data_IF_230788701013
#
_entry.id   IF_230788701013
#
_cell.length_a   1.000
_cell.length_b   1.000
_cell.length_c   1.000
_cell.angle_alpha   90.00
_cell.angle_beta   90.00
_cell.angle_gamma   90.00
#
_symmetry.space_group_name_H-M   'P 1'
#
loop_
_entity.id
_entity.type
_entity.pdbx_description
1 polymer ?
#
# COMPACT_ATOMS: atom_id res chain seq x y z
N UNK A 1 14.19 39.26 -29.65
CA UNK A 1 14.56 37.74 -30.09
C UNK A 1 14.15 36.85 -29.56
N UNK A 2 13.14 36.24 -29.91
CA UNK A 2 12.21 35.64 -29.47
C UNK A 2 12.46 33.74 -29.48
N UNK A 3 13.51 33.25 -28.73
CA UNK A 3 13.22 31.91 -28.54
C UNK A 3 12.42 30.69 -28.67
N UNK A 4 12.28 30.40 -29.93
CA UNK A 4 11.53 29.17 -30.19
C UNK A 4 12.08 28.09 -29.54
N UNK A 5 11.31 27.88 -28.64
CA UNK A 5 11.47 25.84 -27.86
C UNK A 5 11.27 24.89 -29.41
N UNK A 6 12.27 23.85 -29.64
CA UNK A 6 11.98 23.21 -30.27
C UNK A 6 11.19 22.10 -29.51
N UNK A 7 9.83 21.52 -30.31
CA UNK A 7 9.41 20.23 -29.66
C UNK A 7 10.04 19.26 -29.74
N UNK A 8 10.20 18.45 -28.29
CA UNK A 8 10.63 17.40 -28.37
C UNK A 8 10.38 16.19 -29.86
N UNK A 9 11.03 15.76 -30.14
CA UNK A 9 11.04 14.95 -31.58
C UNK A 9 10.93 13.43 -30.91
N UNK A 10 9.63 12.60 -31.41
CA UNK A 10 9.24 11.52 -30.78
C UNK A 10 10.92 10.58 -30.86
N UNK A 11 10.91 10.36 -29.57
CA UNK A 11 12.00 8.90 -29.81
C UNK A 11 11.77 7.63 -30.29
N UNK A 12 11.95 7.60 -31.12
CA UNK A 12 11.91 5.94 -32.19
C UNK A 12 12.14 5.15 -31.44
N UNK A 13 10.83 3.62 -30.69
CA UNK A 13 10.64 3.05 -29.99
C UNK A 13 11.99 1.80 -30.29
N UNK A 14 12.63 1.61 -29.45
CA UNK A 14 13.50 0.25 -29.94
C UNK A 14 12.63 -0.76 -29.88
N UNK A 15 13.06 -2.17 -30.70
CA UNK A 15 12.61 -3.38 -31.13
C UNK A 15 12.37 -3.89 -29.56
N UNK A 16 10.77 -4.39 -29.62
CA UNK A 16 10.46 -5.00 -28.07
C UNK A 16 10.03 -3.95 -27.45
N UNK A 17 9.71 -2.55 -27.65
CA UNK A 17 9.05 -1.98 -26.58
C UNK A 17 8.35 -0.86 -27.22
N UNK A 18 7.61 -0.04 -26.79
CA UNK A 18 6.97 0.34 -26.58
C UNK A 18 6.69 2.03 -25.75
N UNK A 19 5.54 3.02 -26.17
CA UNK A 19 5.74 4.53 -25.58
C UNK A 19 4.49 4.26 -24.73
N UNK A 20 4.37 5.13 -23.15
CA UNK A 20 3.33 4.85 -23.32
C UNK A 20 3.14 6.34 -21.77
N UNK A 21 2.07 7.32 -21.71
CA UNK A 21 1.82 8.20 -21.17
C UNK A 21 2.04 7.70 -19.32
N UNK A 22 2.62 8.88 -18.74
CA UNK A 22 2.81 8.27 -17.34
C UNK A 22 3.18 9.74 -16.45
N UNK A 23 2.58 9.61 -15.17
CA UNK A 23 2.71 11.31 -14.42
C UNK A 23 3.85 10.71 -14.16
N UNK A 24 4.87 12.24 -13.70
CA UNK A 24 6.21 11.95 -12.79
C UNK A 24 6.22 12.91 -12.45
N UNK A 25 7.58 13.40 -11.48
CA UNK A 25 7.95 13.92 -11.21
C UNK A 25 9.84 14.03 -11.68
N UNK A 26 9.75 15.05 -11.67
CA UNK A 26 11.11 15.30 -12.10
C UNK A 26 12.69 15.49 -11.36
N UNK A 27 12.10 15.75 -10.24
CA UNK A 27 12.95 15.93 -8.81
C UNK A 27 12.25 16.07 -7.67
N UNK A 28 13.34 16.36 -6.66
CA UNK A 28 12.32 15.96 -5.04
C UNK A 28 11.36 17.64 -4.97
N UNK A 29 11.66 18.63 -5.66
CA UNK A 29 10.56 19.99 -5.56
C UNK A 29 9.61 19.70 -6.82
N UNK A 30 9.63 19.25 -7.85
CA UNK A 30 8.76 19.19 -8.74
C UNK A 30 7.54 18.83 -8.50
N UNK A 31 6.49 19.68 -9.10
CA UNK A 31 5.00 19.16 -9.23
C UNK A 31 5.20 17.54 -10.58
N UNK A 32 4.56 16.88 -10.37
CA UNK A 32 3.87 15.74 -10.90
C UNK A 32 3.20 16.29 -12.53
N UNK A 33 3.91 15.73 -13.55
CA UNK A 33 3.73 15.79 -15.11
C UNK A 33 3.72 15.21 -15.65
N UNK A 34 2.94 15.25 -16.77
CA UNK A 34 2.80 14.24 -17.88
C UNK A 34 4.34 14.36 -18.82
N UNK A 35 4.32 12.97 -18.66
CA UNK A 35 5.87 12.70 -19.62
C UNK A 35 5.30 10.62 -20.28
N UNK A 36 6.19 11.17 -21.60
CA UNK A 36 6.43 9.33 -22.02
C UNK A 36 7.22 8.49 -21.23
N UNK A 37 6.82 7.48 -21.21
CA UNK A 37 7.91 6.43 -20.53
C UNK A 37 7.62 5.37 -21.97
N UNK A 38 9.19 4.22 -21.84
CA UNK A 38 9.34 2.94 -22.39
C UNK A 38 8.51 1.96 -21.49
N UNK A 39 7.91 1.03 -22.40
CA UNK A 39 7.88 -0.22 -21.33
C UNK A 39 8.01 -1.47 -22.51
N UNK A 40 8.20 -2.53 -22.25
CA UNK A 40 8.78 -3.58 -22.81
C UNK A 40 7.49 -4.31 -23.24
N UNK A 41 7.65 -4.62 -24.38
CA UNK A 41 6.69 -5.67 -24.91
C UNK A 41 6.95 -7.19 -23.93
N UNK A 42 5.24 -8.00 -23.78
CA UNK A 42 5.25 -8.98 -23.03
C UNK A 42 6.14 -10.21 -23.58
N UNK A 43 7.04 -9.90 -22.62
CA UNK A 43 7.83 -11.61 -22.48
C UNK A 43 7.33 -13.40 -22.40
N UNK A 44 7.74 -14.24 -22.75
CA UNK A 44 6.67 -15.41 -23.24
C UNK A 44 6.16 -15.75 -21.39
N UNK A 45 6.49 -15.19 -20.23
CA UNK A 45 5.72 -14.92 -18.94
C UNK A 45 4.79 -13.74 -18.72
N UNK A 46 5.29 -12.61 -19.48
CA UNK A 46 4.63 -11.72 -18.98
C UNK A 46 2.89 -11.01 -19.23
N UNK A 47 2.35 -10.59 -18.62
CA UNK A 47 1.41 -10.21 -18.56
C UNK A 47 1.58 -8.18 -18.67
N UNK A 48 0.29 -7.82 -19.76
CA UNK A 48 0.36 -5.88 -19.85
C UNK A 48 -0.88 -6.14 -19.49
N UNK A 49 -1.11 -5.16 -18.51
CA UNK A 49 -1.95 -4.70 -18.15
C UNK A 49 -2.32 -3.04 -18.31
N UNK A 50 -3.64 -3.27 -19.25
CA UNK A 50 -3.91 -1.37 -19.13
C UNK A 50 -4.94 -1.00 -17.57
N UNK A 51 -4.35 -0.44 -17.41
CA UNK A 51 -4.14 0.33 -15.72
C UNK A 51 -5.25 1.26 -15.86
N UNK A 52 -6.31 0.82 -15.81
CA UNK A 52 -7.76 1.41 -14.90
C UNK A 52 -7.58 2.54 -13.87
N UNK A 53 -7.15 1.91 -12.75
CA UNK A 53 -7.47 2.55 -11.55
C UNK A 53 -5.81 2.46 -10.72
N UNK A 54 -5.56 3.18 -10.04
CA UNK A 54 -3.93 3.36 -9.14
C UNK A 54 -4.53 4.28 -7.77
N UNK A 55 -4.12 3.68 -7.33
CA UNK A 55 -4.47 3.84 -5.77
C UNK A 55 -3.19 5.26 -5.28
N UNK A 56 -3.74 6.05 -4.52
CA UNK A 56 -2.50 6.84 -3.73
C UNK A 56 -2.16 6.82 -2.43
N UNK A 57 -0.93 6.72 -2.02
CA UNK A 57 0.05 6.12 -1.02
C UNK A 57 0.87 7.67 -0.64
N UNK A 58 1.19 7.45 1.02
CA UNK A 58 1.79 7.88 1.31
C UNK A 58 3.40 7.83 0.88
N UNK A 59 3.56 6.84 0.74
CA UNK A 59 4.82 6.25 0.07
C UNK A 59 5.21 6.78 -0.97
N UNK A 60 4.50 7.11 -1.99
CA UNK A 60 3.79 7.34 -3.21
C UNK A 60 5.13 8.87 -2.99
N UNK A 61 3.97 9.71 -2.45
CA UNK A 61 4.78 10.90 -2.17
C UNK A 61 6.31 10.97 -1.01
N UNK A 62 6.47 10.17 -0.49
CA UNK A 62 7.69 10.34 -0.03
C UNK A 62 8.93 10.03 -1.03
N UNK A 63 8.53 9.21 -1.91
CA UNK A 63 9.70 8.46 -3.13
C UNK A 63 9.66 9.75 -3.70
N UNK A 64 8.57 10.28 -4.44
CA UNK A 64 8.53 11.79 -5.05
C UNK A 64 9.12 12.82 -4.19
N UNK A 65 9.07 12.97 -3.65
CA UNK A 65 10.08 13.88 -2.37
C UNK A 65 11.49 13.24 -1.69
N UNK A 66 11.90 12.30 -2.29
CA UNK A 66 12.91 11.85 -1.65
C UNK A 66 13.54 11.72 -0.27
N UNK A 67 12.11 11.58 0.81
CA UNK A 67 12.04 11.67 2.10
C UNK A 67 12.75 10.44 2.59
N UNK A 68 13.04 9.43 1.83
CA UNK A 68 13.53 8.00 1.85
C UNK A 68 15.35 8.01 1.65
N UNK A 69 15.62 9.44 1.09
CA UNK A 69 16.77 9.20 0.68
C UNK A 69 18.02 8.54 1.41
N UNK A 70 17.84 8.04 2.60
CA UNK A 70 19.63 7.56 3.53
C UNK A 70 19.07 6.25 3.42
N UNK A 71 17.80 5.35 2.73
CA UNK A 71 17.59 4.18 2.98
C UNK A 71 17.89 3.50 1.41
N UNK A 72 16.09 4.48 0.50
CA UNK A 72 16.32 3.79 -0.72
C UNK A 72 16.37 5.73 -1.42
N UNK A 73 17.45 6.05 -1.97
CA UNK A 73 17.09 7.31 -2.95
C UNK A 73 16.66 6.95 -4.09
N UNK A 74 15.65 8.47 -4.40
CA UNK A 74 14.75 8.16 -5.81
C UNK A 74 15.36 8.76 -6.87
N UNK A 75 15.43 7.76 -7.40
CA UNK A 75 15.93 8.21 -9.17
C UNK A 75 14.92 9.11 -10.11
N UNK A 76 15.02 9.90 -10.36
CA UNK A 76 14.22 10.86 -11.48
C UNK A 76 14.29 10.40 -12.73
N UNK A 77 13.37 10.50 -13.94
CA UNK A 77 12.02 10.88 -13.06
C UNK A 77 11.41 9.48 -12.46
N UNK A 78 10.72 9.97 -12.06
CA UNK A 78 9.80 9.12 -10.58
C UNK A 78 8.58 9.17 -10.91
N UNK A 79 8.15 8.08 -11.42
CA UNK A 79 6.82 7.14 -11.68
C UNK A 79 6.36 6.72 -10.88
N UNK A 80 5.34 7.15 -9.22
CA UNK A 80 5.36 6.27 -8.36
C UNK A 80 3.58 5.30 -8.97
N UNK A 81 3.22 5.10 -7.65
CA UNK A 81 2.23 3.74 -7.77
C UNK A 81 2.47 2.56 -7.72
N UNK A 82 1.48 2.12 -6.49
CA UNK A 82 1.81 0.09 -6.57
C UNK A 82 0.93 -0.06 -6.34
N UNK A 83 -0.65 0.45 -6.11
CA UNK A 83 -1.94 0.29 -6.00
C UNK A 83 -2.75 -0.38 -7.17
N UNK A 84 -2.19 -1.12 -8.54
CA UNK A 84 -3.10 -0.79 -9.52
C UNK A 84 -3.78 -1.85 -9.84
N UNK A 85 -4.87 -1.26 -10.52
CA UNK A 85 -6.04 -2.56 -11.11
C UNK A 85 -6.06 -2.08 -12.18
N UNK A 86 -6.18 -3.38 -13.20
CA UNK A 86 -6.33 -3.46 -14.44
C UNK A 86 -7.08 -4.19 -14.85
N UNK A 87 -6.76 -4.38 -16.27
CA UNK A 87 -7.28 -5.06 -17.86
C UNK A 87 -6.24 -5.56 -18.12
N UNK A 88 -6.30 -6.89 -18.43
CA UNK A 88 -4.92 -7.84 -19.31
C UNK A 88 -5.39 -7.46 -20.57
N UNK A 89 -4.36 -6.83 -20.92
CA UNK A 89 -4.36 -6.10 -22.86
C UNK A 89 -3.69 -7.29 -23.69
N UNK A 90 -2.43 -7.77 -23.18
CA UNK A 90 -1.56 -8.96 -23.72
C UNK A 90 -0.84 -9.44 -23.08
N UNK A 91 -0.83 -11.00 -23.48
CA UNK A 91 -0.55 -11.86 -22.81
C UNK A 91 1.02 -12.65 -23.59
N UNK A 92 2.19 -13.06 -22.63
CA UNK A 92 3.10 -13.83 -23.39
C UNK A 92 2.80 -15.35 -23.45
N UNK A 93 3.39 -15.72 -24.26
CA UNK A 93 3.18 -17.50 -24.73
C UNK A 93 2.98 -18.45 -24.09
N UNK A 94 3.79 -17.89 -22.56
CA UNK A 94 3.71 -19.16 -21.14
C UNK A 94 2.86 -18.58 -20.30
N UNK A 95 2.36 -17.89 -20.17
CA UNK A 95 1.13 -17.25 -19.77
C UNK A 95 -0.07 -18.09 -19.55
N UNK A 96 -0.23 -18.84 -18.25
CA UNK A 96 -0.98 -19.75 -18.08
C UNK A 96 -2.30 -19.20 -16.43
N UNK A 97 -1.45 -17.97 -16.22
CA UNK A 97 -2.71 -17.87 -15.29
C UNK A 97 -3.89 -16.87 -15.74
N UNK A 98 -3.19 -16.31 -16.64
CA UNK A 98 -4.46 -14.97 -17.43
C UNK A 98 -4.84 -15.12 -19.08
N UNK A 99 -5.96 -14.17 -18.93
CA UNK A 99 -6.15 -14.66 -20.74
C UNK A 99 -6.45 -12.62 -20.77
N UNK A 100 -6.60 -12.55 -22.04
CA UNK A 100 -6.82 -11.18 -22.54
C UNK A 100 -8.12 -10.88 -22.10
N UNK A 101 -8.43 -9.62 -21.68
CA UNK A 101 -9.96 -9.11 -20.78
C UNK A 101 -10.08 -9.53 -19.30
N UNK A 102 -9.09 -10.43 -18.98
CA UNK A 102 -9.52 -10.55 -17.23
C UNK A 102 -9.16 -9.55 -16.41
N UNK A 103 -9.51 -8.88 -15.17
CA UNK A 103 -9.18 -8.42 -14.16
C UNK A 103 -7.74 -8.61 -13.69
N UNK A 104 -6.81 -7.43 -13.43
CA UNK A 104 -5.56 -8.02 -12.84
C UNK A 104 -5.34 -6.67 -12.18
N UNK A 105 -4.52 -6.97 -10.98
CA UNK A 105 -4.13 -5.90 -10.15
C UNK A 105 -2.34 -6.64 -10.24
N UNK A 106 -1.57 -5.21 -9.72
CA UNK A 106 -0.41 -5.26 -9.12
C UNK A 106 -0.09 -4.36 -7.65
N UNK A 107 0.80 -5.51 -6.64
CA UNK A 107 0.36 -4.56 -5.93
C UNK A 107 1.90 -4.02 -5.85
N UNK A 108 2.76 -3.82 -4.40
CA UNK A 108 3.73 -2.85 -4.13
C UNK A 108 5.26 -4.35 -5.16
N UNK A 109 4.91 -4.87 -5.52
CA UNK A 109 6.68 -5.68 -5.54
C UNK A 109 5.99 -6.32 -7.33
N UNK A 110 7.23 -6.39 -8.56
CA UNK A 110 7.02 -6.99 -9.70
C UNK A 110 8.24 -8.00 -9.82
N UNK A 111 8.93 -8.45 -9.22
CA UNK A 111 9.75 -9.27 -9.23
C UNK A 111 10.80 -9.50 -7.46
N UNK A 112 11.50 -10.61 -7.42
CA UNK A 112 12.20 -11.02 -6.56
C UNK A 112 13.15 -12.22 -7.08
N UNK A 113 14.47 -12.86 -5.95
CA UNK A 113 15.26 -13.60 -6.58
C UNK A 113 14.33 -15.13 -6.79
N UNK A 114 13.16 -15.57 -5.84
CA UNK A 114 12.30 -16.56 -6.43
C UNK A 114 12.95 -18.34 -5.98
N UNK A 115 13.88 -17.87 -5.32
CA UNK A 115 14.89 -18.92 -4.70
C UNK A 115 15.26 -18.77 -3.75
N UNK A 116 15.69 -17.71 -3.26
CA UNK A 116 15.86 -17.77 -1.76
C UNK A 116 14.68 -18.21 -0.50
N UNK A 117 14.61 -18.37 0.45
CA UNK A 117 13.63 -19.40 1.66
C UNK A 117 12.48 -18.50 1.61
N UNK A 118 12.84 -17.00 2.25
CA UNK A 118 11.79 -16.11 1.48
C UNK A 118 10.39 -16.16 0.57
N UNK A 119 11.46 -16.27 -0.53
CA UNK A 119 10.43 -16.46 -1.62
C UNK A 119 9.88 -17.70 -1.70
N UNK A 120 10.32 -18.96 -1.46
CA UNK A 120 9.97 -20.49 -1.49
C UNK A 120 9.10 -20.18 -0.37
N UNK A 121 8.84 -19.44 0.31
CA UNK A 121 7.51 -19.88 1.16
C UNK A 121 6.15 -19.00 1.01
N UNK A 122 6.58 -17.72 -0.12
CA UNK A 122 5.46 -16.90 -0.94
C UNK A 122 5.72 -15.49 0.09
N UNK A 123 7.02 -15.03 0.86
CA UNK A 123 6.85 -14.14 1.32
C UNK A 123 8.32 -13.19 0.95
N UNK A 124 7.89 -12.80 -0.82
CA UNK A 124 8.86 -12.15 -1.11
C UNK A 124 9.33 -10.84 -1.05
N UNK A 125 8.30 -10.70 -0.39
CA UNK A 125 8.70 -8.68 0.73
C UNK A 125 9.97 -9.02 1.40
N UNK A 126 10.42 -10.16 1.88
CA UNK A 126 11.44 -10.16 2.82
C UNK A 126 12.96 -11.36 1.63
N UNK A 127 12.76 -10.98 0.09
CA UNK A 127 13.27 -11.40 0.02
C UNK A 127 14.99 -11.13 0.51
N UNK A 128 15.97 -12.48 0.10
CA UNK A 128 17.66 -12.16 0.40
C UNK A 128 18.12 -11.40 -0.57
N UNK A 129 17.75 -11.06 -1.59
CA UNK A 129 18.66 -10.37 -2.80
C UNK A 129 17.47 -8.97 -2.76
N UNK A 130 17.02 -9.07 -2.16
CA UNK A 130 15.76 -7.47 -1.95
C UNK A 130 14.43 -7.83 -3.31
N UNK A 131 13.31 -7.63 -3.05
CA UNK A 131 12.33 -7.68 -3.69
C UNK A 131 12.70 -5.95 -4.47
N UNK A 132 11.97 -6.77 -6.43
CA UNK A 132 12.17 -5.45 -6.68
C UNK A 132 10.94 -5.07 -6.97
N UNK A 133 10.71 -3.84 -6.47
CA UNK A 133 9.18 -3.12 -6.18
C UNK A 133 8.66 -2.38 -7.62
N UNK A 134 7.66 -1.62 -7.57
CA UNK A 134 6.77 -1.43 -8.66
C UNK A 134 7.40 -0.03 -9.18
N UNK A 135 8.03 0.60 -8.53
CA UNK A 135 8.44 1.68 -8.71
C UNK A 135 10.13 1.82 -8.18
N UNK A 136 10.98 2.62 -8.68
CA UNK A 136 12.22 2.81 -8.61
C UNK A 136 12.92 1.73 -8.15
N UNK A 137 12.68 0.32 -8.33
CA UNK A 137 13.29 -0.85 -7.98
C UNK A 137 14.09 -0.68 -9.41
N UNK A 138 15.36 -1.78 -9.35
CA UNK A 138 16.22 -1.79 -10.84
C UNK A 138 15.17 -2.76 -11.67
N UNK A 139 15.44 -1.86 -12.43
CA UNK A 139 14.66 -2.57 -13.96
C UNK A 139 15.81 -3.77 -14.86
N UNK A 140 15.70 -4.90 -14.65
CA UNK A 140 16.35 -5.95 -15.14
C UNK A 140 16.19 -6.18 -16.74
N UNK A 141 14.91 -5.39 -17.15
CA UNK A 141 14.70 -5.88 -18.70
C UNK A 141 14.90 -4.28 -19.49
N UNK A 142 14.49 -2.97 -18.97
CA UNK A 142 15.39 -2.15 -20.20
C UNK A 142 16.32 -1.02 -19.06
N UNK A 143 17.18 -1.78 -17.98
CA UNK A 143 17.79 -0.70 -17.24
C UNK A 143 16.98 0.50 -16.86
N UNK A 144 17.70 1.22 -15.78
CA UNK A 144 17.73 1.85 -14.94
C UNK A 144 16.39 1.34 -13.82
N UNK A 145 15.17 2.32 -13.54
CA UNK A 145 14.59 2.16 -12.73
C UNK A 145 13.31 1.32 -13.19
N UNK A 146 12.48 0.55 -12.23
CA UNK A 146 10.81 0.50 -12.66
C UNK A 146 10.04 1.81 -12.62
N UNK A 147 9.14 1.89 -13.46
CA UNK A 147 8.34 3.07 -12.97
C UNK A 147 6.26 2.24 -12.69
N UNK A 148 6.34 2.94 -11.92
CA UNK A 148 4.33 3.16 -11.40
C UNK A 148 3.46 2.81 -12.42
N UNK A 149 2.05 2.49 -11.39
CA UNK A 149 0.78 2.93 -12.03
C UNK A 149 0.34 3.94 -12.42
N UNK A 150 1.28 5.34 -12.23
CA UNK A 150 0.38 6.45 -12.47
C UNK A 150 0.79 6.38 -14.01
N UNK A 151 0.93 5.80 -14.81
CA UNK A 151 0.41 5.94 -16.29
C UNK A 151 -0.55 4.45 -17.19
N UNK A 152 -0.30 4.68 -18.17
CA UNK A 152 -1.28 3.60 -18.92
C UNK A 152 -1.53 2.31 -18.94
N UNK A 153 -0.13 2.19 -18.22
CA UNK A 153 -0.47 0.47 -18.64
C UNK A 153 1.06 -0.42 -17.99
N UNK A 154 1.11 -1.25 -17.44
CA UNK A 154 2.47 -2.11 -16.77
C UNK A 154 2.85 -3.50 -17.42
N UNK A 155 3.82 -3.93 -17.72
CA UNK A 155 4.38 -4.95 -18.02
C UNK A 155 4.97 -5.64 -16.91
N UNK A 156 3.94 -6.78 -16.71
CA UNK A 156 4.56 -7.92 -15.54
C UNK A 156 4.68 -9.00 -15.58
N UNK A 157 5.62 -10.08 -15.13
CA UNK A 157 5.72 -11.73 -14.79
C UNK A 157 4.17 -11.91 -14.42
N UNK A 158 4.03 -13.22 -14.78
CA UNK A 158 2.58 -13.32 -14.44
C UNK A 158 2.51 -14.17 -13.03
N UNK A 159 3.74 -14.55 -12.30
CA UNK A 159 4.07 -14.98 -11.06
C UNK A 159 3.54 -13.12 -10.05
N UNK A 160 3.76 -12.11 -10.43
CA UNK A 160 3.56 -11.24 -9.86
C UNK A 160 2.22 -10.63 -9.49
N UNK A 161 1.27 -10.96 -10.67
CA UNK A 161 -0.17 -10.71 -10.88
C UNK A 161 -1.01 -11.31 -10.21
N UNK A 162 -2.06 -10.32 -9.46
CA UNK A 162 -3.20 -11.08 -8.56
C UNK A 162 -4.35 -10.51 -9.30
N UNK A 163 -5.26 -11.89 -9.41
CA UNK A 163 -6.71 -11.42 -9.86
C UNK A 163 -7.44 -10.78 -8.99
N UNK A 164 -8.36 -10.49 -9.38
CA UNK A 164 -9.73 -9.17 -8.75
C UNK A 164 -10.54 -10.03 -8.69
N UNK A 165 -11.41 -10.01 -7.50
CA UNK A 165 -12.74 -10.65 -7.42
C UNK A 165 -13.48 -9.94 -7.81
N UNK A 166 -14.25 -10.45 -8.73
CA UNK A 166 -15.24 -10.14 -9.63
C UNK A 166 -16.55 -9.23 -8.89
N UNK A 167 -16.61 -8.98 -7.97
CA UNK A 167 -17.41 -8.58 -6.94
C UNK A 167 -17.39 -7.72 -6.27
N UNK A 168 -15.78 -7.07 -6.01
CA UNK A 168 -15.00 -5.80 -5.90
C UNK A 168 -15.05 -4.78 -6.79
N UNK A 169 -15.84 -3.71 -6.24
CA UNK A 169 -15.82 -2.29 -7.17
C UNK A 169 -14.50 -2.11 -7.19
N UNK A 170 -13.78 -1.69 -8.54
CA UNK A 170 -12.65 -1.60 -9.22
C UNK A 170 -11.32 -0.93 -8.26
N UNK A 171 -11.84 0.61 -8.51
CA UNK A 171 -11.57 1.64 -7.41
C UNK A 171 -11.03 1.54 -6.34
N UNK A 172 -12.09 0.68 -5.38
CA UNK A 172 -12.38 0.72 -4.08
C UNK A 172 -10.74 -0.45 -3.47
N UNK A 173 -10.92 -1.42 -4.82
CA UNK A 173 -10.13 -2.53 -4.32
C UNK A 173 -8.13 -2.43 -4.60
N UNK A 174 -7.67 -0.93 -5.32
CA UNK A 174 -6.76 -0.46 -5.34
C UNK A 174 -5.98 -0.25 -4.10
N UNK A 175 -6.63 0.38 -3.17
CA UNK A 175 -5.68 -0.03 -2.09
C UNK A 175 -5.58 -0.71 -1.50
N UNK A 176 -6.52 -1.83 -1.63
CA UNK A 176 -6.09 -3.45 -0.90
C UNK A 176 -4.31 -3.93 -1.10
N UNK A 177 -4.32 -3.35 -2.19
CA UNK A 177 -2.66 -3.92 -2.60
C UNK A 177 -1.57 -3.15 -1.46
N UNK A 178 -1.98 -2.16 -1.13
CA UNK A 178 -1.00 -1.72 0.19
C UNK A 178 -2.13 -1.68 1.52
N UNK A 179 -2.26 -0.95 1.38
CA UNK A 179 -3.12 -0.60 2.68
C UNK A 179 -4.04 -1.91 3.19
N UNK A 180 -4.16 -2.54 2.49
CA UNK A 180 -5.35 -3.86 2.53
C UNK A 180 -4.64 -4.99 3.06
N UNK A 181 -3.29 -5.62 2.31
CA UNK A 181 -2.03 -6.52 2.46
C UNK A 181 -1.79 -6.00 3.83
N UNK A 182 -1.17 -4.80 4.05
CA UNK A 182 0.12 -4.18 5.21
C UNK A 182 -0.54 -4.23 6.64
N UNK A 183 -2.20 -4.55 6.54
CA UNK A 183 -2.77 -4.45 7.82
C UNK A 183 -3.62 -5.94 7.81
N UNK A 184 -3.78 -6.56 6.91
CA UNK A 184 -4.43 -8.00 6.86
C UNK A 184 -2.82 -9.11 6.95
N UNK A 185 -2.10 -8.73 7.00
CA UNK A 185 -0.96 -9.66 7.10
C UNK A 185 -0.37 -10.07 8.70
N UNK A 186 -0.29 -8.78 9.34
CA UNK A 186 -0.02 -8.72 10.68
C UNK A 186 -1.13 -9.55 11.35
N UNK A 187 -2.48 -8.88 11.55
CA UNK A 187 -3.57 -9.61 11.79
C UNK A 187 -3.63 -11.06 11.78
N UNK A 188 -3.27 -11.84 10.40
CA UNK A 188 -3.28 -12.76 9.98
C UNK A 188 -2.41 -13.73 10.77
N UNK A 189 -0.92 -13.62 10.63
CA UNK A 189 -0.11 -13.93 11.69
C UNK A 189 -0.45 -13.53 12.48
N UNK A 190 -0.79 -12.86 13.55
CA UNK A 190 -1.09 -12.87 14.73
C UNK A 190 -2.49 -13.44 15.07
N UNK A 191 -2.77 -14.45 14.27
CA UNK A 191 -3.84 -15.36 14.25
C UNK A 191 -5.44 -14.25 15.09
N UNK A 192 -5.75 -13.65 14.41
CA UNK A 192 -6.92 -12.62 14.70
C UNK A 192 -8.16 -13.45 14.62
N UNK A 193 -9.00 -13.54 15.20
CA UNK A 193 -10.47 -14.09 14.99
C UNK A 193 -11.49 -13.40 16.41
N UNK A 194 -12.39 -14.32 15.87
CA UNK A 194 -13.99 -13.93 16.93
C UNK A 194 -13.66 -14.52 18.47
N UNK A 195 -13.53 -13.80 19.41
CA UNK A 195 -13.19 -13.45 21.04
C UNK A 195 -11.98 -12.54 21.43
N UNK A 196 -11.03 -12.26 20.22
CA UNK A 196 -9.74 -11.61 20.54
C UNK A 196 -10.27 -10.03 20.77
N UNK A 197 -9.64 -9.04 20.94
CA UNK A 197 -10.15 -7.38 21.52
C UNK A 197 -8.57 -7.39 20.33
N UNK A 198 -8.88 -6.31 19.44
CA UNK A 198 -7.89 -5.85 18.52
C UNK A 198 -7.92 -4.20 18.67
N UNK A 199 -6.79 -3.52 18.78
CA UNK A 199 -6.60 -2.00 18.89
C UNK A 199 -6.47 -1.75 17.88
N UNK A 200 -6.75 -0.94 16.64
CA UNK A 200 -6.49 -0.38 15.93
C UNK A 200 -5.87 1.48 16.50
N UNK A 201 -4.75 2.05 16.38
CA UNK A 201 -4.14 3.29 16.44
C UNK A 201 -4.08 3.93 15.53
N UNK A 202 -4.59 4.83 14.96
CA UNK A 202 -4.53 5.29 13.94
C UNK A 202 -6.22 5.20 13.32
N UNK A 203 -6.57 6.15 12.74
CA UNK A 203 -7.73 6.12 11.79
C UNK A 203 -7.65 6.84 10.65
N UNK A 204 -6.68 6.47 9.34
CA UNK A 204 -6.15 7.00 8.45
C UNK A 204 -6.06 5.77 6.78
N UNK A 205 -5.58 6.24 6.28
CA UNK A 205 -5.21 5.23 5.01
C UNK A 205 -4.70 3.65 5.29
N UNK A 206 -4.13 3.51 6.44
CA UNK A 206 -3.97 2.34 6.89
C UNK A 206 -5.10 1.68 8.02
N UNK A 207 -5.70 2.50 9.05
CA UNK A 207 -6.05 2.13 10.28
C UNK A 207 -7.45 2.26 9.57
N UNK A 208 -8.06 2.79 8.46
CA UNK A 208 -9.66 2.48 8.18
C UNK A 208 -9.64 1.01 7.44
N UNK A 209 -8.86 0.54 7.21
CA UNK A 209 -8.35 -1.15 6.64
C UNK A 209 -8.34 -1.87 7.39
N UNK A 210 -7.30 -1.92 8.41
CA UNK A 210 -7.04 -2.39 9.83
C UNK A 210 -8.43 -2.47 10.45
N UNK A 211 -9.25 -1.79 10.52
CA UNK A 211 -11.11 -1.74 11.57
C UNK A 211 -11.73 -2.76 10.15
N UNK A 212 -11.60 -2.64 8.93
CA UNK A 212 -12.35 -3.42 8.34
C UNK A 212 -11.85 -4.59 8.45
N UNK A 213 -10.86 -5.02 8.07
CA UNK A 213 -10.38 -6.30 7.96
C UNK A 213 -10.54 -7.03 9.33
N UNK A 214 -10.19 -6.41 10.54
CA UNK A 214 -10.03 -7.10 11.56
C UNK A 214 -11.64 -7.42 12.21
N UNK A 215 -12.54 -6.54 11.89
CA UNK A 215 -14.16 -6.84 12.06
C UNK A 215 -14.28 -7.50 10.97
N UNK A 216 -14.10 -7.52 9.88
CA UNK A 216 -14.69 -9.30 9.00
C UNK A 216 -13.69 -10.54 9.91
N UNK A 217 -12.78 -10.28 10.44
CA UNK A 217 -12.35 -11.63 10.88
C UNK A 217 -12.83 -11.53 12.51
N UNK A 218 -14.06 -10.60 12.51
CA UNK A 218 -14.34 -11.50 13.93
C UNK A 218 -14.18 -10.58 15.00
N UNK A 219 -12.86 -10.18 14.94
CA UNK A 219 -12.20 -9.58 16.58
C UNK A 219 -13.74 -8.13 17.07
N UNK A 220 -13.14 -7.85 18.42
CA UNK A 220 -13.65 -7.07 18.89
C UNK A 220 -12.78 -5.99 18.76
N UNK A 221 -13.13 -4.82 17.81
CA UNK A 221 -12.41 -3.80 16.98
C UNK A 221 -12.51 -2.23 18.08
N UNK A 222 -10.97 -1.98 18.87
CA UNK A 222 -11.31 -0.40 19.55
C UNK A 222 -10.51 0.70 18.57
N UNK A 223 -10.84 1.52 18.44
CA UNK A 223 -9.98 2.54 17.48
C UNK A 223 -9.37 3.53 18.26
N UNK A 224 -8.15 3.83 18.39
CA UNK A 224 -7.69 4.83 19.30
C UNK A 224 -7.81 5.72 18.29
N UNK A 225 -8.10 7.21 18.66
CA UNK A 225 -7.56 8.38 18.11
C UNK A 225 -7.58 9.92 18.55
N UNK A 226 -6.61 10.71 17.93
CA UNK A 226 -7.04 12.21 18.74
C UNK A 226 -7.77 12.76 18.08
N UNK A 227 -8.60 12.49 17.40
CA UNK A 227 -9.64 13.10 16.81
C UNK A 227 -11.24 13.10 17.45
N UNK A 228 -11.69 13.15 17.96
CA UNK A 228 -12.94 12.66 18.35
C UNK A 228 -13.95 12.52 17.25
N UNK A 229 -13.86 13.75 16.46
CA UNK A 229 -14.73 13.75 15.16
C UNK A 229 -14.88 12.61 14.16
N UNK A 230 -13.83 11.63 14.43
CA UNK A 230 -14.01 10.47 13.84
C UNK A 230 -14.59 9.29 14.18
N UNK A 231 -15.10 9.80 15.33
CA UNK A 231 -15.72 8.42 15.94
C UNK A 231 -17.23 7.74 15.19
N UNK A 232 -17.95 8.67 14.83
CA UNK A 232 -18.98 7.94 13.61
C UNK A 232 -18.30 7.23 12.61
N UNK A 233 -17.51 7.96 12.24
CA UNK A 233 -16.84 7.24 11.33
C UNK A 233 -16.15 5.75 11.56
N UNK A 234 -15.42 5.72 12.69
CA UNK A 234 -15.09 4.84 13.08
C UNK A 234 -16.01 3.72 13.51
N UNK A 235 -17.01 3.64 13.75
CA UNK A 235 -18.10 2.65 14.38
C UNK A 235 -18.98 2.53 13.02
N UNK A 236 -18.90 3.45 11.87
CA UNK A 236 -19.53 3.12 10.24
C UNK A 236 -18.18 2.17 9.75
N UNK A 237 -17.18 2.08 10.40
CA UNK A 237 -15.96 0.69 9.60
C UNK A 237 -16.15 -0.67 10.19
N UNK A 238 -16.89 -0.25 11.75
CA UNK A 238 -16.73 -1.80 12.15
C UNK A 238 -16.66 -1.50 13.17
N UNK A 239 -16.03 -0.88 13.92
CA UNK A 239 -15.46 -0.34 15.15
C UNK A 239 -16.27 -0.42 16.48
N UNK A 240 -16.30 -1.16 17.26
CA UNK A 240 -16.85 -1.43 18.41
C UNK A 240 -16.92 -0.58 19.57
N UNK A 241 -15.71 0.21 19.66
CA UNK A 241 -15.82 1.30 20.92
C UNK A 241 -14.32 2.32 20.40
N UNK A 242 -14.54 3.10 20.47
CA UNK A 242 -13.54 4.33 19.85
C UNK A 242 -13.11 5.30 21.28
N UNK A 243 -11.75 4.98 21.24
CA UNK A 243 -10.65 5.47 22.69
C UNK A 243 -10.49 6.97 21.92
N UNK A 244 -10.23 8.11 22.61
CA UNK A 244 -9.45 9.27 22.92
C UNK A 244 -7.91 8.74 23.35
N UNK A 245 -7.54 9.23 22.42
CA UNK A 245 -5.94 8.35 23.02
C UNK A 245 -5.44 9.77 24.21
N UNK A 246 -5.99 10.63 23.36
CA UNK A 246 -5.23 12.29 24.66
C UNK A 246 -6.12 12.35 25.99
N UNK A 247 -7.34 11.04 26.65
CA UNK A 247 -7.60 11.25 27.63
C UNK A 247 -6.69 9.84 28.33
N UNK A 248 -6.24 10.36 29.19
CA UNK A 248 -5.79 9.50 30.20
C UNK A 248 -6.86 8.44 30.60
N UNK A 249 -8.09 9.43 31.27
CA UNK A 249 -9.33 8.40 31.76
C UNK A 249 -9.71 7.17 30.93
N UNK A 250 -9.49 7.41 29.38
CA UNK A 250 -10.65 6.78 28.96
C UNK A 250 -9.37 5.97 28.46
N UNK A 251 -8.30 5.47 28.24
CA UNK A 251 -6.81 4.65 28.15
C UNK A 251 -6.89 4.17 29.38
N UNK A 252 -6.77 4.40 30.37
CA UNK A 252 -7.29 3.95 31.64
C UNK A 252 -8.05 2.67 32.00
N UNK A 253 -9.32 2.50 31.06
CA UNK A 253 -10.23 2.11 30.99
C UNK A 253 -10.24 0.44 30.70
N UNK A 254 -8.82 0.51 29.94
CA UNK A 254 -8.53 -0.26 28.60
C UNK A 254 -7.05 -1.14 29.24
N UNK A 255 -6.66 -0.47 30.19
CA UNK A 255 -5.44 -1.46 30.22
C UNK A 255 -5.17 -3.11 30.89
N UNK A 256 -4.27 -3.69 30.49
CA UNK A 256 -4.22 -4.90 30.07
C UNK A 256 -5.83 -5.74 29.40
N UNK A 257 -6.37 -5.01 28.52
CA UNK A 257 -7.70 -5.55 27.75
C UNK A 257 -7.47 -6.18 26.28
N UNK A 258 -6.29 -5.91 25.71
CA UNK A 258 -5.89 -5.90 24.49
C UNK A 258 -4.83 -7.33 24.14
N UNK A 259 -5.55 -8.13 23.30
CA UNK A 259 -4.84 -9.40 22.76
C UNK A 259 -3.67 -9.15 21.58
N UNK A 260 -4.11 -7.84 20.93
CA UNK A 260 -3.56 -7.31 20.11
C UNK A 260 -3.46 -6.00 19.56
N UNK A 261 -2.43 -5.26 18.90
CA UNK A 261 -2.47 -3.65 18.70
C UNK A 261 -2.23 -3.24 17.55
N UNK A 262 -2.57 -2.82 16.27
CA UNK A 262 -1.51 -2.14 15.32
C UNK A 262 -1.19 -0.87 15.19
N UNK A 263 -0.02 -0.64 15.18
CA UNK A 263 0.18 0.85 15.54
C UNK A 263 0.34 1.37 13.64
N UNK A 264 -0.67 2.27 13.25
CA UNK A 264 -0.65 2.67 12.18
C UNK A 264 -0.17 3.75 11.58
N UNK A 265 0.29 4.87 12.79
CA UNK A 265 0.73 5.97 12.95
C UNK A 265 2.00 6.73 12.08
N UNK A 266 2.55 7.03 11.64
CA UNK A 266 3.83 7.12 10.95
C UNK A 266 4.90 8.45 11.39
N UNK A 267 4.16 9.25 12.81
CA UNK A 267 4.95 9.98 13.03
C UNK A 267 5.06 9.70 14.71
N UNK A 268 6.16 10.78 15.34
CA UNK A 268 5.98 9.95 16.58
C UNK A 268 4.97 10.23 17.68
N UNK A 269 4.91 9.08 18.70
CA UNK A 269 3.50 9.57 19.93
C UNK A 269 4.28 8.46 20.80
N UNK A 270 3.68 8.61 21.78
CA UNK A 270 3.68 7.79 23.08
C UNK A 270 3.15 6.24 22.74
N UNK A 271 3.97 4.86 22.68
CA UNK A 271 4.07 3.70 22.40
C UNK A 271 3.52 2.97 24.06
N UNK A 272 4.28 3.78 24.76
CA UNK A 272 4.60 2.64 26.19
C UNK A 272 3.07 3.03 26.22
N UNK A 273 2.05 4.03 26.06
CA UNK A 273 0.46 4.07 26.95
C UNK A 273 -0.02 2.76 26.37
N UNK A 274 0.10 2.57 24.69
CA UNK A 274 -0.48 1.07 24.22
C UNK A 274 0.00 0.02 24.70
N UNK A 275 1.19 -0.09 24.78
CA UNK A 275 1.66 -1.47 25.37
C UNK A 275 1.50 -1.66 27.20
N UNK A 276 0.91 -0.73 27.43
CA UNK A 276 0.05 -0.76 29.11
C UNK A 276 -1.37 -1.55 28.62
N UNK A 277 -2.24 -1.11 27.49
CA UNK A 277 -3.31 -1.44 27.25
C UNK A 277 -3.08 -3.06 26.89
N UNK A 278 -1.99 -3.47 26.62
CA UNK A 278 -2.07 -4.77 26.23
C UNK A 278 -2.21 -5.83 27.48
N UNK A 279 -2.93 -6.85 27.26
CA UNK A 279 -2.90 -8.31 27.93
C UNK A 279 -1.36 -9.08 28.24
N UNK A 280 -1.04 -10.27 29.02
CA UNK A 280 -0.04 -10.89 29.42
C UNK A 280 0.01 -11.47 27.70
N UNK A 281 0.84 -11.42 26.94
CA UNK A 281 1.36 -12.82 26.30
C UNK A 281 0.67 -11.65 24.79
N UNK A 282 0.10 -10.52 25.41
CA UNK A 282 -0.80 -9.76 24.01
C UNK A 282 1.08 -8.39 22.78
N UNK A 283 0.41 -8.10 21.93
CA UNK A 283 1.60 -7.66 20.95
C UNK A 283 0.91 -6.15 20.47
N UNK A 284 2.11 -5.41 20.45
CA UNK A 284 2.31 -4.26 19.50
C UNK A 284 2.51 -4.60 18.26
N UNK A 285 1.89 -4.15 17.39
CA UNK A 285 2.54 -4.46 15.95
C UNK A 285 2.62 -2.86 15.12
N UNK A 286 3.76 -2.80 14.46
CA UNK A 286 3.97 -1.55 13.73
C UNK A 286 4.08 -2.27 12.41
N UNK A 287 3.07 -0.93 11.79
CA UNK A 287 3.09 -0.99 10.25
C UNK A 287 3.24 0.51 9.56
N UNK A 288 3.25 1.56 10.44
CA UNK A 288 3.57 3.10 10.76
C UNK A 288 4.94 2.95 10.32
N UNK A 289 5.86 3.71 9.73
CA UNK A 289 6.79 4.06 10.03
C UNK A 289 7.53 5.39 10.96
N UNK A 290 7.85 5.48 11.82
CA UNK A 290 8.15 6.70 12.43
C UNK A 290 8.92 7.10 11.88
N UNK A 291 9.49 8.31 11.53
CA UNK A 291 11.17 9.18 11.15
C UNK A 291 11.87 9.34 12.11
N UNK A 292 11.63 9.32 13.57
CA UNK A 292 12.49 9.67 14.74
C UNK A 292 12.22 8.23 15.18
N UNK A 293 13.17 7.87 16.36
CA UNK A 293 13.74 6.97 17.39
C UNK A 293 12.37 6.48 18.07
N UNK A 294 11.71 5.60 18.71
CA UNK A 294 10.26 5.36 19.40
C UNK A 294 11.63 5.27 20.62
N UNK A 295 11.15 5.59 22.08
CA UNK A 295 11.62 5.59 23.13
C UNK A 295 10.97 4.23 23.72
N UNK A 296 11.75 3.37 24.58
CA UNK A 296 10.83 2.10 24.78
C UNK A 296 11.56 2.01 26.32
N UNK A 297 10.29 1.61 27.08
CA UNK A 297 9.96 1.19 28.46
C UNK A 297 10.40 -0.18 28.88
N UNK A 298 11.28 -0.89 29.15
CA UNK A 298 11.40 -2.10 28.79
C UNK A 298 10.48 -2.93 30.05
N UNK A 299 10.67 -2.28 31.81
CA UNK A 299 9.89 -3.31 32.49
C UNK A 299 7.90 -3.53 32.18
N UNK A 300 7.46 -2.37 31.39
CA UNK A 300 6.45 -2.83 30.21
C UNK A 300 6.04 -3.81 29.94
N UNK A 301 7.36 -4.05 29.02
CA UNK A 301 6.97 -5.32 28.44
C UNK A 301 7.39 -6.92 29.13
N UNK A 302 8.39 -6.35 30.27
CA UNK A 302 8.39 -7.79 30.85
C UNK A 302 7.38 -7.96 31.82
N UNK A 303 6.51 -6.98 32.70
CA UNK A 303 5.50 -8.03 33.69
C UNK A 303 4.36 -8.65 33.08
N UNK A 304 4.97 -8.55 31.75
CA UNK A 304 3.66 -9.04 31.07
C UNK A 304 3.62 -10.13 29.93
N UNK A 305 4.91 -10.29 29.81
CA UNK A 305 5.28 -11.15 28.51
C UNK A 305 4.88 -10.74 27.37
N UNK A 306 5.01 -9.43 27.08
CA UNK A 306 4.32 -8.60 25.84
C UNK A 306 5.39 -8.33 24.84
N UNK A 307 4.68 -7.99 23.28
CA UNK A 307 5.84 -8.37 22.79
C UNK A 307 5.19 -7.01 21.80
N UNK A 308 6.25 -6.96 20.97
CA UNK A 308 6.26 -5.75 20.08
C UNK A 308 7.35 -6.57 19.29
N UNK A 309 6.57 -5.71 17.50
CA UNK A 309 7.16 -6.73 16.59
C UNK A 309 6.38 -5.37 14.87
N UNK A 310 6.90 -5.72 13.88
CA UNK A 310 6.49 -4.77 12.94
C UNK A 310 6.13 -5.99 11.67
N UNK A 311 5.91 -5.48 10.62
CA UNK A 311 4.98 -6.36 9.79
C UNK A 311 5.68 -4.89 8.20
N UNK A 312 6.23 -5.65 6.95
CA UNK A 312 5.94 -5.07 5.90
C UNK A 312 4.92 -5.69 4.94
N UNK A 313 4.20 -4.57 4.43
CA UNK A 313 3.31 -5.06 3.17
C UNK A 313 3.07 -6.85 3.68
N UNK A 314 3.23 -7.96 2.19
CA UNK A 314 3.11 -9.06 2.45
C UNK A 314 3.73 -9.53 1.50
N UNK A 315 3.42 -10.72 1.02
CA UNK A 315 4.24 -11.45 -0.11
C UNK A 315 2.78 -12.13 -1.19
N UNK A 316 3.12 -12.19 -2.71
CA UNK A 316 2.16 -12.48 -3.32
C UNK A 316 0.77 -13.45 -3.00
N UNK A 317 1.55 -14.54 -2.33
CA UNK A 317 0.59 -15.33 -2.08
C UNK A 317 -0.38 -15.01 -0.89
N UNK A 318 0.35 -14.27 -0.24
CA UNK A 318 -1.23 -13.73 1.26
C UNK A 318 -1.93 -12.44 0.78
N UNK A 319 -1.30 -11.54 -0.27
CA UNK A 319 -1.91 -10.63 -1.09
C UNK A 319 -3.28 -11.44 -1.83
N UNK A 320 -2.78 -12.19 -2.72
CA UNK A 320 -3.93 -13.02 -3.28
C UNK A 320 -5.01 -13.77 -2.26
N UNK A 321 -4.69 -14.25 -0.81
CA UNK A 321 -5.57 -14.44 -0.02
C UNK A 321 -6.66 -13.55 0.29
N UNK A 322 -5.64 -12.24 0.68
CA UNK A 322 -6.74 -10.92 1.03
C UNK A 322 -7.28 -10.67 0.65
N UNK A 323 -7.10 -10.75 -0.96
CA UNK A 323 -8.29 -9.71 -2.06
C UNK A 323 -9.22 -11.27 -1.96
N UNK A 324 -8.76 -12.49 -1.79
CA UNK A 324 -10.17 -13.66 -1.65
C UNK A 324 -11.02 -13.00 -0.97
N UNK A 325 -10.39 -13.07 0.49
CA UNK A 325 -10.75 -12.88 1.66
C UNK A 325 -12.03 -11.43 1.48
N UNK A 326 -11.25 -10.72 0.99
CA UNK A 326 -12.21 -9.27 0.51
C UNK A 326 -12.95 -9.33 -0.30
N UNK A 327 -12.78 -10.45 -1.42
CA UNK A 327 -14.04 -10.60 -2.19
C UNK A 327 -15.25 -11.63 -0.84
N UNK A 328 -14.95 -12.59 -0.75
CA UNK A 328 -16.16 -13.06 0.30
C UNK A 328 -16.52 -12.35 1.29
N UNK A 329 -16.20 -11.49 2.13
CA UNK A 329 -16.72 -10.18 2.92
C UNK A 329 -17.06 -9.39 2.61
N UNK A 330 -17.16 -9.09 1.35
CA UNK A 330 -17.21 -7.28 0.68
C UNK A 330 -16.70 -5.94 1.70
N UNK A 331 -15.28 -6.66 1.36
CA UNK A 331 -14.74 -5.60 2.01
C UNK A 331 -13.99 -5.03 1.10
N UNK A 332 -14.04 -3.51 0.75
CA UNK A 332 -12.90 -2.65 0.07
C UNK A 332 -12.65 -1.28 1.11
N UNK A 333 -11.90 -0.54 0.65
CA UNK A 333 -11.46 0.84 1.07
C UNK A 333 -12.34 1.97 0.97
N UNK A 334 -12.34 2.93 1.37
CA UNK A 334 -13.16 3.89 1.39
C UNK A 334 -12.00 5.08 0.49
N UNK A 335 -12.70 5.46 -1.04
CA UNK A 335 -12.11 5.87 -2.05
C UNK A 335 -12.81 7.17 -2.29
N UNK A 336 -12.07 8.33 -2.80
CA UNK A 336 -12.10 9.59 -3.33
C UNK A 336 -11.67 9.48 -4.60
N UNK A 337 -12.12 8.96 -5.73
CA UNK A 337 -11.49 8.87 -7.17
C UNK A 337 -11.37 10.59 -7.88
N UNK A 338 -10.08 10.34 -8.49
CA UNK A 338 -9.81 11.74 -9.00
C UNK A 338 -9.46 11.75 -10.14
N UNK A 339 -9.21 12.46 -11.34
CA UNK A 339 -8.20 12.85 -12.49
C UNK A 339 -6.57 12.67 -12.42
N UNK A 340 -6.28 12.15 -13.31
CA UNK A 340 -4.87 12.13 -12.94
C UNK A 340 -3.95 13.62 -12.91
N UNK A 341 -4.90 14.51 -13.78
CA UNK A 341 -4.20 15.73 -13.19
C UNK A 341 -4.26 16.81 -11.82
N UNK A 342 -5.14 16.17 -11.11
CA UNK A 342 -5.31 16.61 -9.86
C UNK A 342 -4.11 15.85 -8.57
N UNK A 343 -3.60 14.77 -9.13
CA UNK A 343 -2.39 14.63 -8.28
C UNK A 343 -1.66 15.58 -6.93
N UNK A 344 -1.34 16.56 -8.01
CA UNK A 344 -0.88 17.63 -6.72
C UNK A 344 -1.38 18.23 -5.88
N UNK A 345 -2.92 18.50 -6.00
CA UNK A 345 -3.93 18.80 -5.31
C UNK A 345 -4.35 17.51 -4.11
N UNK A 346 -3.96 16.16 -4.73
CA UNK A 346 -4.44 14.70 -3.97
C UNK A 346 -3.16 15.65 -2.89
N UNK A 347 -1.97 15.10 -3.21
CA UNK A 347 -0.67 15.14 -2.57
C UNK A 347 -0.63 16.18 -1.44
N UNK A 348 -1.40 17.17 -1.22
CA UNK A 348 -1.71 18.80 -0.59
C UNK A 348 -2.49 18.32 0.40
N UNK A 349 -3.76 18.10 -0.29
CA UNK A 349 -4.70 17.60 1.05
C UNK A 349 -4.29 16.01 1.55
N UNK A 350 -3.49 14.98 1.22
CA UNK A 350 -2.94 13.74 1.65
C UNK A 350 -2.42 14.40 3.15
N UNK A 351 -1.52 15.29 3.45
CA UNK A 351 -0.46 16.01 3.75
C UNK A 351 -1.61 16.47 4.96
N UNK A 352 -2.68 17.22 4.58
CA UNK A 352 -3.23 17.24 5.52
C UNK A 352 -4.10 16.68 6.15
N UNK A 353 -4.28 15.17 6.03
CA UNK A 353 -5.14 14.11 6.25
C UNK A 353 -7.20 14.49 5.68
N UNK A 354 -7.12 15.32 4.52
CA UNK A 354 -7.80 15.83 4.24
C UNK A 354 -8.61 14.76 2.74
N UNK A 355 -8.77 13.43 3.48
CA UNK A 355 -9.30 12.45 2.46
C UNK A 355 -9.92 11.25 3.41
N UNK A 356 -11.43 10.77 3.09
CA UNK A 356 -11.76 9.45 3.48
C UNK A 356 -12.18 8.59 2.82
N UNK A 357 -10.97 7.73 2.78
CA UNK A 357 -9.72 7.57 3.41
C UNK A 357 -8.35 7.53 2.32
N UNK A 358 -8.79 6.62 1.02
CA UNK A 358 -7.88 7.05 -0.08
C UNK A 358 -8.29 7.74 -0.80
N UNK A 359 -7.29 8.33 -1.85
CA UNK A 359 -7.17 9.10 -3.03
C UNK A 359 -7.42 8.08 -4.13
N UNK A 360 -7.70 7.50 -5.26
CA UNK A 360 -7.59 6.76 -6.33
C UNK A 360 -7.61 7.20 -7.25
N UNK A 361 -6.85 7.31 -8.99
CA UNK A 361 -6.90 7.90 -9.73
C UNK A 361 -7.36 7.22 -11.13
N UNK A 362 -8.29 7.51 -11.54
CA UNK A 362 -8.97 7.15 -12.87
C UNK A 362 -7.99 7.57 -13.63
N UNK A 363 -7.25 6.30 -14.58
CA UNK A 363 -6.55 6.40 -15.96
C UNK A 363 -7.24 6.58 -16.84
N UNK A 364 -8.63 6.80 -17.32
CA UNK A 364 -8.81 7.29 -18.26
C UNK A 364 -8.48 8.36 -18.46
N UNK A 365 -8.14 9.24 -17.13
CA UNK A 365 -8.37 10.65 -17.42
C UNK A 365 -6.63 10.97 -18.01
N UNK A 366 -6.16 10.02 -18.37
CA UNK A 366 -4.53 10.44 -18.86
C UNK A 366 -4.50 10.26 -20.36
N UNK A 367 -4.86 11.35 -20.70
CA UNK A 367 -5.02 11.68 -22.34
C UNK A 367 -4.05 12.58 -23.08
#
# INVERSE_FOLDING_TARGET
MSATQAKPTPEATSPGTYTAKAYAAQSPTSNMGMINIRRRTPKPKDVQIEILYCGICHTDLHFVRNEFANIMPTTYPCVPGHEIVGRVAKIGTAVTKFKEGDLAAVGCMVDSDRTCEACREGEEQFCASQPIFTYNGPDQHLGGVTYGGYSESVVVDEDFVLRVPKNLELAATAPLLCAGITTYSPLRHANVRAGLKVGIVGLGGLGHMGVKLATALGAHVVVFTTSPQKTADAVRLGAHDVVNSRSDAEMQKHVNTFDYIIDTIPAKHEINAYINLLKRDGMLNFVGVPSEPVPLVIPGLLFGRKKIGGSLIGGIRETQEMLDFCGEHNVTADVEIIEVQQINQAYERLLKNDVKYRFVIDLASIK
#
